data_IF_714311175197
#
_entry.id   IF_714311175197
#
_cell.length_a   1.000
_cell.length_b   1.000
_cell.length_c   1.000
_cell.angle_alpha   90.00
_cell.angle_beta   90.00
_cell.angle_gamma   90.00
#
_symmetry.space_group_name_H-M   'P 1'
#
loop_
_entity.id
_entity.type
_entity.pdbx_description
1 polymer ?
#
# COMPACT_ATOMS: atom_id res chain seq x y z
N UNK A 1 13.28 6.52 11.50
CA UNK A 1 13.13 5.34 10.84
C UNK A 1 12.10 4.98 9.98
N UNK A 2 10.76 5.42 10.19
CA UNK A 2 9.92 5.80 9.12
C UNK A 2 9.79 5.90 7.78
N UNK A 3 10.59 7.31 8.25
CA UNK A 3 10.71 8.18 6.91
C UNK A 3 10.83 7.04 5.42
N UNK A 4 12.45 6.39 5.47
CA UNK A 4 12.91 5.94 3.97
C UNK A 4 12.04 5.06 3.70
N UNK A 5 11.25 3.87 4.78
CA UNK A 5 10.67 2.34 4.57
C UNK A 5 9.27 3.53 4.16
N UNK A 6 8.35 4.14 4.69
CA UNK A 6 7.05 4.71 4.25
C UNK A 6 7.30 5.91 3.01
N UNK A 7 8.52 6.42 3.02
CA UNK A 7 8.80 7.31 1.54
C UNK A 7 8.79 6.08 0.82
N UNK A 8 9.59 4.61 0.54
CA UNK A 8 10.26 4.02 -0.26
C UNK A 8 8.31 3.48 -0.64
N UNK A 9 7.45 3.14 0.05
CA UNK A 9 6.41 2.16 0.00
C UNK A 9 5.59 2.86 -0.69
N UNK A 10 5.55 4.59 -0.24
CA UNK A 10 4.21 5.38 -0.86
C UNK A 10 5.20 5.45 -2.03
N UNK A 11 6.35 5.73 -2.52
CA UNK A 11 6.64 5.98 -3.67
C UNK A 11 6.50 4.86 -4.68
N UNK A 12 6.35 3.52 -4.37
CA UNK A 12 6.33 2.04 -4.57
C UNK A 12 5.13 2.18 -5.25
N UNK A 13 4.31 2.52 -4.14
CA UNK A 13 2.74 2.42 -4.19
C UNK A 13 2.16 3.44 -5.72
N UNK A 14 2.65 4.77 -5.79
CA UNK A 14 2.48 5.41 -6.51
C UNK A 14 3.39 4.95 -7.89
N UNK A 15 4.42 4.52 -8.16
CA UNK A 15 4.49 4.18 -9.29
C UNK A 15 3.64 2.80 -10.02
N UNK A 16 3.17 1.91 -8.99
CA UNK A 16 2.21 1.47 -9.43
C UNK A 16 1.15 1.95 -9.71
N UNK A 17 0.80 2.80 -9.00
CA UNK A 17 -0.70 3.32 -9.50
C UNK A 17 -0.61 4.29 -10.77
N UNK A 18 0.50 5.04 -11.47
CA UNK A 18 0.80 5.44 -12.60
C UNK A 18 0.92 4.65 -13.27
N UNK A 19 1.64 3.41 -12.91
CA UNK A 19 1.44 2.06 -14.24
C UNK A 19 0.38 1.15 -14.49
N UNK A 20 -0.49 1.38 -13.33
CA UNK A 20 -1.76 0.47 -13.54
C UNK A 20 -2.84 1.25 -13.96
N UNK A 21 -2.75 2.81 -13.84
CA UNK A 21 -3.71 3.99 -14.25
C UNK A 21 -3.62 4.07 -15.87
N UNK A 22 -1.99 3.94 -16.56
CA UNK A 22 -1.54 4.11 -17.62
C UNK A 22 -2.14 2.96 -18.95
N UNK A 23 -1.60 1.90 -17.98
CA UNK A 23 -2.57 0.41 -18.63
C UNK A 23 -3.95 0.64 -18.24
N UNK A 24 -4.58 1.33 -17.61
CA UNK A 24 -6.38 1.34 -17.73
C UNK A 24 -6.55 2.75 -18.86
N UNK A 25 -5.81 3.52 -18.47
CA UNK A 25 -5.92 4.67 -20.11
C UNK A 25 -6.00 4.38 -21.51
N UNK A 26 -5.38 2.89 -21.46
CA UNK A 26 -4.79 2.48 -22.63
C UNK A 26 -6.27 0.98 -22.93
N UNK A 27 -7.07 0.90 -22.10
CA UNK A 27 -7.97 0.26 -22.29
C UNK A 27 -7.64 -1.39 -22.18
N UNK A 28 -6.40 -1.69 -21.33
CA UNK A 28 -5.51 -2.92 -21.40
C UNK A 28 -6.30 -3.40 -20.37
N UNK A 29 -6.42 -4.70 -19.70
CA UNK A 29 -6.52 -5.89 -18.33
C UNK A 29 -5.09 -5.66 -17.91
N UNK A 30 -5.20 -5.88 -16.56
CA UNK A 30 -3.94 -6.38 -15.78
C UNK A 30 -3.28 -7.36 -16.25
N UNK A 31 -2.68 -7.59 -16.65
CA UNK A 31 -1.62 -8.17 -17.15
C UNK A 31 -0.85 -8.65 -15.97
N UNK A 32 -0.22 -10.19 -16.34
CA UNK A 32 1.16 -10.69 -15.33
C UNK A 32 1.80 -9.92 -14.79
N UNK A 33 2.39 -8.78 -15.63
CA UNK A 33 3.14 -8.21 -15.42
C UNK A 33 2.64 -7.18 -13.84
N UNK A 34 1.26 -6.30 -13.90
CA UNK A 34 0.97 -5.55 -12.78
C UNK A 34 1.33 -6.60 -11.81
N UNK A 35 0.70 -8.20 -11.85
CA UNK A 35 1.01 -9.06 -10.42
C UNK A 35 2.26 -8.83 -9.75
N UNK A 36 2.73 -8.45 -10.73
CA UNK A 36 4.62 -8.82 -9.87
C UNK A 36 4.56 -7.45 -9.21
N UNK A 37 4.05 -6.45 -10.24
CA UNK A 37 4.18 -5.09 -9.42
C UNK A 37 3.35 -4.97 -8.00
N UNK A 38 1.88 -5.44 -7.82
CA UNK A 38 0.84 -5.66 -6.70
C UNK A 38 2.16 -6.31 -5.64
N UNK A 39 2.62 -7.89 -6.21
CA UNK A 39 3.12 -8.56 -5.22
C UNK A 39 4.20 -7.88 -4.51
N UNK A 40 5.22 -6.91 -5.58
CA UNK A 40 6.23 -5.88 -4.87
C UNK A 40 5.89 -4.81 -3.76
N UNK A 41 4.77 -4.71 -3.92
CA UNK A 41 3.93 -3.44 -2.77
C UNK A 41 3.76 -4.18 -1.51
N UNK A 42 3.25 -5.30 -2.35
CA UNK A 42 2.21 -5.91 -0.87
C UNK A 42 3.62 -6.30 -0.41
N UNK A 43 4.63 -6.48 -0.72
CA UNK A 43 5.68 -7.19 0.03
C UNK A 43 7.03 -6.20 0.94
N UNK A 44 6.64 -4.88 0.67
CA UNK A 44 6.96 -3.63 1.15
C UNK A 44 5.87 -3.37 2.49
N UNK A 45 5.04 -2.99 2.11
CA UNK A 45 3.44 -3.16 2.88
C UNK A 45 3.62 -4.30 3.99
N UNK A 46 3.91 -5.40 4.03
CA UNK A 46 4.15 -6.42 4.80
C UNK A 46 5.74 -6.39 5.59
N UNK A 47 6.87 -5.98 5.12
CA UNK A 47 7.76 -5.48 5.74
C UNK A 47 7.54 -4.24 6.82
N UNK A 48 7.09 -3.24 6.19
CA UNK A 48 6.59 -1.96 7.44
C UNK A 48 5.81 -2.58 7.95
N UNK A 49 4.66 -3.55 7.78
CA UNK A 49 3.95 -4.52 9.17
C UNK A 49 4.57 -4.93 10.07
N UNK A 50 5.62 -5.36 9.51
CA UNK A 50 6.48 -6.59 10.82
C UNK A 50 7.18 -5.31 11.27
N UNK A 51 7.91 -4.66 11.05
CA UNK A 51 8.33 -3.73 11.75
C UNK A 51 8.17 -2.84 12.62
N UNK A 52 6.67 -1.89 12.08
CA UNK A 52 5.61 -1.50 12.74
C UNK A 52 5.82 -2.31 14.49
N UNK A 53 4.87 -3.63 13.92
CA UNK A 53 4.68 -4.59 15.37
C UNK A 53 6.27 -4.71 16.28
N UNK A 54 7.27 -4.94 15.64
CA UNK A 54 8.42 -5.40 16.37
C UNK A 54 8.83 -3.76 17.47
N UNK A 55 8.43 -2.34 16.49
CA UNK A 55 8.75 -2.06 17.50
C UNK A 55 7.41 -1.29 18.80
N UNK A 56 6.30 -1.51 18.68
CA UNK A 56 5.27 -1.62 19.28
C UNK A 56 6.17 -2.47 20.77
N UNK A 57 6.34 -3.58 20.52
CA UNK A 57 6.34 -4.88 20.99
C UNK A 57 8.29 -4.64 21.94
N UNK A 58 8.31 -3.80 21.65
CA UNK A 58 9.89 -2.97 21.81
C UNK A 58 9.63 -1.58 23.25
N UNK A 59 8.51 -1.15 23.33
CA UNK A 59 7.99 -0.11 23.90
C UNK A 59 7.67 1.04 23.52
N UNK A 60 7.88 1.39 21.89
CA UNK A 60 7.92 2.41 21.22
C UNK A 60 6.27 2.80 21.26
N UNK A 61 5.69 4.10 22.15
CA UNK A 61 5.05 4.07 21.79
C UNK A 61 4.45 5.64 20.83
N UNK A 62 3.16 5.00 19.61
CA UNK A 62 3.07 5.91 19.25
C UNK A 62 2.33 7.36 19.42
N UNK A 63 2.45 8.68 18.67
CA UNK A 63 2.20 9.82 19.56
C UNK A 63 0.42 10.11 19.41
N UNK A 64 0.26 9.67 18.62
CA UNK A 64 -1.48 9.83 18.68
C UNK A 64 -2.17 7.95 18.69
N UNK A 65 -1.42 7.07 19.59
CA UNK A 65 -2.16 5.71 20.41
C UNK A 65 -1.75 4.56 19.33
N UNK A 66 -1.52 3.49 20.03
CA UNK A 66 -1.55 2.65 19.48
C UNK A 66 -2.57 1.70 18.61
N UNK A 67 -3.87 1.94 19.15
CA UNK A 67 -4.79 1.49 18.12
C UNK A 67 -5.00 2.00 17.09
N UNK A 68 -4.74 3.25 17.12
CA UNK A 68 -4.60 4.01 15.71
C UNK A 68 -3.47 3.64 15.08
N UNK A 69 -2.59 3.53 15.35
CA UNK A 69 -1.42 3.37 14.19
C UNK A 69 -1.70 2.10 13.89
N UNK A 70 -1.51 0.65 14.49
CA UNK A 70 -2.08 -0.53 14.42
C UNK A 70 -3.26 -0.99 13.56
N UNK A 71 -4.35 0.17 13.11
CA UNK A 71 -5.53 0.47 12.41
C UNK A 71 -4.77 0.35 11.19
N UNK A 72 -4.13 1.17 11.36
CA UNK A 72 -3.53 2.43 9.62
C UNK A 72 -2.79 1.55 9.20
N UNK A 73 -1.76 0.67 9.94
CA UNK A 73 -0.57 -0.36 9.54
C UNK A 73 -1.27 -1.95 8.81
N UNK A 74 -2.78 -2.39 9.07
CA UNK A 74 -3.34 -3.21 8.81
C UNK A 74 -4.03 -2.71 7.54
N UNK A 75 -4.22 -1.70 7.38
CA UNK A 75 -5.48 -0.86 6.44
C UNK A 75 -4.07 -0.63 4.96
N UNK A 76 -2.85 -0.41 5.56
CA UNK A 76 -1.48 -0.15 4.37
C UNK A 76 -1.60 -1.42 3.68
N UNK A 77 -1.38 -2.29 4.70
CA UNK A 77 -1.09 -3.77 4.13
C UNK A 77 -2.12 -4.02 3.29
N UNK A 78 -3.57 -4.52 3.53
CA UNK A 78 -4.59 -4.84 3.19
C UNK A 78 -5.17 -4.17 1.73
N UNK A 79 -5.07 -3.09 2.15
CA UNK A 79 -4.94 -1.91 0.62
C UNK A 79 -4.67 -2.57 -0.67
N UNK A 80 -3.08 -3.05 -0.81
CA UNK A 80 -3.03 -3.78 -2.22
C UNK A 80 -3.01 -5.34 -2.71
N UNK A 81 -3.09 -6.48 -1.80
CA UNK A 81 -4.20 -7.58 -1.68
C UNK A 81 -5.36 -7.78 -2.39
N UNK A 82 -6.14 -6.51 -1.58
CA UNK A 82 -7.94 -6.63 -1.48
C UNK A 82 -7.71 -5.91 -2.96
N UNK A 83 -7.04 -4.92 -3.55
CA UNK A 83 -7.14 -5.05 -5.08
C UNK A 83 -7.41 -5.59 -5.61
N UNK A 84 -5.30 -6.77 -5.62
CA UNK A 84 -5.36 -7.84 -6.29
C UNK A 84 -6.38 -8.53 -6.50
N UNK A 85 -7.12 -9.05 -5.50
CA UNK A 85 -8.12 -10.17 -5.71
C UNK A 85 -9.45 -9.64 -5.93
N UNK A 86 -9.10 -8.19 -6.40
CA UNK A 86 -10.95 -7.27 -7.03
C UNK A 86 -9.99 -7.42 -7.87
N UNK A 87 -8.87 -7.50 -8.29
CA UNK A 87 -8.65 -7.75 -9.95
C UNK A 87 -8.70 -9.27 -10.49
N UNK A 88 -8.11 -9.83 -9.31
CA UNK A 88 -7.91 -11.12 -10.86
C UNK A 88 -9.78 -11.34 -10.61
N UNK A 89 -11.11 -11.52 -9.80
CA UNK A 89 -12.02 -11.20 -9.94
C UNK A 89 -12.84 -10.69 -11.59
N UNK A 90 -12.13 -9.36 -11.00
CA UNK A 90 -12.32 -8.71 -12.85
C UNK A 90 -11.58 -8.28 -13.72
N UNK A 91 -11.26 -9.66 -14.77
CA UNK A 91 -10.00 -9.31 -15.50
C UNK A 91 -10.63 -8.10 -16.43
N UNK A 92 -10.90 -6.70 -16.35
CA UNK A 92 -11.51 -6.03 -17.49
C UNK A 92 -10.30 -4.54 -17.21
N UNK A 93 -10.58 -3.65 -17.85
CA UNK A 93 -10.11 -2.38 -17.53
C UNK A 93 -10.12 -1.83 -16.30
N UNK A 94 -11.30 -2.45 -15.39
CA UNK A 94 -11.78 -2.01 -14.32
C UNK A 94 -10.83 -2.29 -13.21
N UNK A 95 -10.15 -3.83 -13.14
CA UNK A 95 -9.42 -4.71 -12.64
C UNK A 95 -8.29 -3.78 -12.58
N UNK A 96 -7.85 -3.07 -13.54
CA UNK A 96 -6.76 -2.24 -13.30
C UNK A 96 -6.99 -1.14 -12.88
N UNK A 97 -8.14 0.05 -13.08
CA UNK A 97 -8.60 1.30 -12.23
C UNK A 97 -8.39 0.73 -11.02
N UNK A 98 -8.65 -0.31 -10.05
CA UNK A 98 -9.30 -1.10 -8.80
C UNK A 98 -7.74 -0.60 -8.05
N UNK A 99 -6.61 -1.28 -8.97
CA UNK A 99 -5.45 -1.28 -8.64
C UNK A 99 -4.85 0.07 -9.00
N UNK A 100 -5.01 0.64 -9.73
CA UNK A 100 -4.39 2.17 -9.60
C UNK A 100 -4.83 2.84 -8.56
N UNK A 101 -6.31 2.89 -8.52
CA UNK A 101 -6.72 3.62 -7.13
C UNK A 101 -6.02 2.99 -5.43
N UNK A 102 -6.01 1.95 -5.88
CA UNK A 102 -5.37 0.96 -4.07
C UNK A 102 -4.11 1.85 -3.98
N UNK A 103 -3.22 2.12 -5.31
CA UNK A 103 -2.00 2.43 -5.30
C UNK A 103 -1.61 4.41 -4.63
N UNK A 104 -3.03 4.80 -5.04
CA UNK A 104 -3.24 6.07 -4.58
C UNK A 104 -3.71 6.32 -3.07
N UNK A 105 -4.59 5.46 -2.75
CA UNK A 105 -4.99 5.26 -1.18
C UNK A 105 -4.09 4.56 -0.55
N UNK A 106 -3.10 3.88 -0.66
CA UNK A 106 -1.80 3.69 -0.23
C UNK A 106 -0.93 4.32 0.20
N UNK A 107 -0.60 5.34 -1.16
CA UNK A 107 0.13 6.57 -0.56
C UNK A 107 -0.35 7.42 0.01
N UNK A 108 -1.26 7.79 -0.01
CA UNK A 108 -2.39 8.77 1.23
C UNK A 108 -2.09 7.91 3.25
N UNK A 109 -2.33 6.29 3.17
CA UNK A 109 -2.46 5.78 4.17
C UNK A 109 -0.85 5.93 4.67
N UNK A 110 0.32 5.91 3.85
CA UNK A 110 1.58 6.31 4.03
C UNK A 110 1.86 7.71 4.76
N UNK A 111 1.05 8.51 4.36
CA UNK A 111 1.59 9.76 4.77
C UNK A 111 1.24 9.89 6.53
N UNK A 112 -0.56 9.69 6.05
CA UNK A 112 -1.13 9.67 7.90
C UNK A 112 -0.45 8.51 8.83
N UNK A 113 0.33 7.55 8.78
CA UNK A 113 0.99 6.41 9.52
C UNK A 113 2.13 7.20 9.67
N UNK A 114 2.71 8.40 8.72
CA UNK A 114 3.47 8.82 9.23
C UNK A 114 3.26 10.09 10.59
N UNK A 115 2.36 10.55 9.88
CA UNK A 115 1.84 11.74 11.14
C UNK A 115 1.23 11.17 12.59
N UNK A 116 0.51 10.00 12.37
CA UNK A 116 0.63 9.69 13.36
C UNK A 116 1.72 8.78 14.28
N UNK A 117 2.79 8.61 13.85
CA UNK A 117 4.03 8.08 14.15
C UNK A 117 5.23 9.69 14.79
N UNK A 118 4.77 10.68 13.80
CA UNK A 118 5.79 11.81 14.62
C UNK A 118 5.14 12.81 15.04
N UNK A 119 3.39 12.96 15.14
CA UNK A 119 2.63 13.60 16.14
C UNK A 119 2.68 14.82 15.56
#
# INVERSE_FOLDING_TARGET
MLDALTLATGVAALLLAAWCGWAAYRDQPTKDWHFIGMAVVTLLTLVQLVVGVVWLARGEEPAQGTVIFVAYLLGSFACVPAAGFMSLAERTRWGSVTVAASGVVLAVLEVRLYDIWKG
#
